data_IF_165906810012
#
_entry.id   IF_165906810012
#
_cell.length_a   1.000
_cell.length_b   1.000
_cell.length_c   1.000
_cell.angle_alpha   90.00
_cell.angle_beta   90.00
_cell.angle_gamma   90.00
#
_symmetry.space_group_name_H-M   'P 1'
#
loop_
_entity.id
_entity.type
_entity.pdbx_description
1 polymer ?
#
# COMPACT_ATOMS: atom_id res chain seq x y z
N UNK A 1 -1.62 -13.86 -14.74
CA UNK A 1 -1.24 -14.93 -14.96
C UNK A 1 -1.27 -14.99 -16.02
N UNK A 2 -0.05 -15.56 -16.92
CA UNK A 2 -0.58 -15.87 -19.00
C UNK A 2 -1.38 -16.60 -18.97
N UNK A 3 -2.39 -16.03 -19.87
CA UNK A 3 -3.90 -16.94 -20.51
C UNK A 3 -3.34 -18.44 -21.00
N UNK A 4 -3.69 -19.14 -21.03
CA UNK A 4 -3.52 -20.98 -20.95
C UNK A 4 -3.88 -21.08 -22.38
N UNK A 5 -4.89 -19.86 -23.05
CA UNK A 5 -5.01 -19.96 -24.46
C UNK A 5 -4.08 -19.39 -25.30
N UNK A 6 -3.42 -18.37 -24.91
CA UNK A 6 -2.21 -17.74 -25.50
C UNK A 6 -1.05 -19.23 -25.64
N UNK A 7 -0.92 -19.57 -24.83
CA UNK A 7 0.15 -20.79 -24.61
C UNK A 7 0.03 -21.89 -25.90
N UNK A 8 -1.54 -22.29 -25.67
CA UNK A 8 -1.92 -23.19 -26.59
C UNK A 8 -1.70 -22.50 -28.25
N UNK A 9 -2.25 -21.50 -28.19
CA UNK A 9 -2.08 -20.67 -29.80
C UNK A 9 -0.82 -20.56 -30.28
N UNK A 10 0.32 -20.07 -29.26
CA UNK A 10 1.64 -19.54 -29.36
C UNK A 10 2.66 -21.04 -29.84
N UNK A 11 1.89 -21.91 -28.79
CA UNK A 11 2.14 -23.87 -29.37
C UNK A 11 2.12 -24.29 -30.61
N UNK A 12 0.36 -24.00 -31.42
CA UNK A 12 0.21 -24.29 -32.38
C UNK A 12 0.98 -23.55 -33.40
N UNK A 13 1.30 -22.11 -33.51
CA UNK A 13 1.89 -21.33 -34.14
C UNK A 13 3.53 -21.57 -34.31
N UNK A 14 4.28 -22.31 -33.59
CA UNK A 14 5.36 -22.43 -33.33
C UNK A 14 5.75 -24.06 -33.89
N UNK A 15 4.54 -25.06 -34.16
CA UNK A 15 4.14 -25.99 -34.91
C UNK A 15 4.54 -25.77 -36.52
N UNK A 16 4.09 -24.50 -36.87
CA UNK A 16 3.69 -23.95 -38.44
C UNK A 16 4.85 -23.17 -39.20
N UNK A 17 6.00 -22.68 -38.21
CA UNK A 17 6.96 -22.00 -38.30
C UNK A 17 8.09 -22.30 -37.92
N UNK A 18 9.28 -22.69 -38.21
CA UNK A 18 10.14 -23.13 -37.79
C UNK A 18 11.20 -22.23 -36.66
N UNK A 19 10.77 -20.84 -36.62
CA UNK A 19 11.76 -19.87 -36.75
C UNK A 19 10.79 -18.93 -35.27
N UNK A 20 9.69 -19.42 -34.88
CA UNK A 20 9.13 -18.48 -34.03
C UNK A 20 8.91 -19.78 -32.44
N UNK A 21 10.47 -19.00 -31.80
CA UNK A 21 10.20 -19.48 -30.29
C UNK A 21 9.56 -18.94 -29.23
N UNK A 22 9.07 -20.40 -28.47
CA UNK A 22 7.94 -20.08 -27.17
C UNK A 22 8.39 -19.39 -26.17
N UNK A 23 9.81 -19.25 -26.00
CA UNK A 23 10.40 -18.63 -24.57
C UNK A 23 10.18 -17.30 -25.40
N UNK A 24 9.50 -16.12 -24.46
CA UNK A 24 9.93 -14.67 -24.38
C UNK A 24 11.45 -14.62 -24.38
N UNK A 25 11.96 -13.52 -25.37
CA UNK A 25 13.38 -12.88 -25.72
C UNK A 25 13.20 -11.62 -24.67
N UNK A 26 14.03 -11.38 -23.69
CA UNK A 26 14.09 -10.62 -23.02
C UNK A 26 15.91 -10.16 -23.25
N UNK A 27 15.90 -8.50 -24.41
CA UNK A 27 17.43 -8.25 -24.76
C UNK A 27 17.88 -7.50 -23.46
N UNK A 28 18.51 -7.33 -22.73
CA UNK A 28 19.16 -6.12 -21.81
C UNK A 28 20.41 -5.55 -22.59
N UNK A 29 20.08 -4.40 -22.69
CA UNK A 29 21.44 -3.54 -22.87
C UNK A 29 22.41 -2.95 -21.80
N UNK A 30 23.83 -2.82 -21.14
CA UNK A 30 24.07 -2.65 -19.78
C UNK A 30 25.16 -1.68 -21.02
N UNK A 31 24.82 -0.06 -20.14
CA UNK A 31 25.73 0.96 -20.41
C UNK A 31 26.29 1.35 -19.30
N UNK A 32 27.68 1.64 -19.15
CA UNK A 32 28.63 2.23 -18.28
C UNK A 32 28.67 3.31 -18.23
N UNK A 33 27.88 4.34 -17.32
CA UNK A 33 28.29 6.04 -17.23
C UNK A 33 28.79 6.64 -16.95
N UNK A 34 29.72 5.83 -15.94
CA UNK A 34 30.77 6.33 -14.52
C UNK A 34 30.53 5.96 -13.59
N UNK A 35 32.03 6.60 -12.77
CA UNK A 35 32.00 6.16 -11.12
C UNK A 35 30.53 7.21 -10.64
N UNK A 36 29.74 6.54 -9.32
CA UNK A 36 28.76 7.54 -8.86
C UNK A 36 29.25 8.49 -7.57
N UNK A 37 28.52 9.08 -7.32
CA UNK A 37 29.24 9.76 -6.04
C UNK A 37 29.73 9.00 -4.78
N UNK A 38 30.34 9.75 -3.47
CA UNK A 38 30.51 9.11 -3.00
C UNK A 38 29.02 9.26 -1.69
N UNK A 39 28.92 8.17 -0.93
CA UNK A 39 29.81 7.18 -0.47
C UNK A 39 29.71 5.89 -1.39
N UNK A 40 29.37 5.93 -2.64
CA UNK A 40 29.29 4.66 -4.08
C UNK A 40 28.60 3.82 -2.97
N UNK A 41 28.34 2.60 -3.57
CA UNK A 41 27.39 1.41 -3.63
C UNK A 41 25.91 2.14 -3.48
N UNK A 42 25.40 2.80 -3.45
CA UNK A 42 24.38 3.34 -3.66
C UNK A 42 23.26 2.82 -4.92
N UNK A 43 21.90 2.72 -5.07
CA UNK A 43 21.13 2.58 -5.79
C UNK A 43 20.65 3.88 -6.32
N UNK A 44 21.05 4.17 -7.81
CA UNK A 44 20.80 4.94 -8.56
C UNK A 44 19.69 5.34 -9.43
N UNK A 45 18.68 6.03 -9.60
CA UNK A 45 17.66 5.77 -10.37
C UNK A 45 17.48 7.46 -11.40
N UNK A 46 18.52 7.25 -12.16
CA UNK A 46 18.69 8.25 -13.27
C UNK A 46 17.87 8.29 -14.91
N UNK A 47 17.25 7.25 -14.95
CA UNK A 47 16.15 7.36 -15.92
C UNK A 47 14.88 8.32 -15.99
N UNK A 48 13.65 8.30 -17.16
CA UNK A 48 12.72 8.97 -16.64
C UNK A 48 11.89 8.30 -15.54
N UNK A 49 11.77 9.17 -14.39
CA UNK A 49 10.73 8.43 -13.26
C UNK A 49 9.39 8.23 -13.68
N UNK A 50 8.90 7.12 -13.22
CA UNK A 50 7.84 6.03 -13.39
C UNK A 50 6.75 6.13 -12.39
N UNK A 51 4.98 6.69 -12.87
CA UNK A 51 4.32 6.42 -11.81
C UNK A 51 2.87 5.03 -12.68
N UNK A 52 2.97 4.25 -11.54
CA UNK A 52 1.81 3.23 -11.55
C UNK A 52 0.68 3.79 -10.57
N UNK A 53 -0.66 3.30 -11.28
CA UNK A 53 -2.29 3.01 -10.61
C UNK A 53 -2.96 2.19 -10.37
N UNK A 54 -2.57 1.31 -9.70
CA UNK A 54 -2.95 -0.19 -9.35
C UNK A 54 -4.92 0.10 -9.24
N UNK A 55 -5.76 -0.20 -9.78
CA UNK A 55 -7.13 -0.10 -9.29
C UNK A 55 -7.38 -1.48 -9.09
N UNK A 56 -8.05 -1.96 -7.76
CA UNK A 56 -8.31 -3.08 -7.46
C UNK A 56 -9.99 -3.14 -7.23
N UNK A 57 -10.72 -3.42 -8.12
CA UNK A 57 -12.17 -3.62 -8.04
C UNK A 57 -13.17 -4.83 -7.00
N UNK A 58 -11.66 -5.98 -6.59
CA UNK A 58 -12.36 -6.98 -6.42
C UNK A 58 -11.88 -6.54 -4.55
N UNK A 59 -10.76 -5.82 -4.07
CA UNK A 59 -10.96 -5.41 -3.01
C UNK A 59 -11.17 -4.07 -2.83
N UNK A 60 -12.00 -3.16 -3.57
CA UNK A 60 -12.44 -2.42 -3.26
C UNK A 60 -14.25 -2.47 -2.78
N UNK A 61 -14.87 -4.01 -3.57
CA UNK A 61 -16.16 -3.95 -3.03
C UNK A 61 -15.89 -4.94 -1.74
N UNK A 62 -14.44 -5.59 -1.40
CA UNK A 62 -14.99 -6.04 0.04
C UNK A 62 -14.61 -4.62 1.50
N UNK A 63 -13.84 -3.71 0.90
CA UNK A 63 -13.73 -2.39 1.48
C UNK A 63 -14.61 -1.12 1.61
N UNK A 64 -15.02 -1.49 0.67
CA UNK A 64 -16.86 -0.42 0.32
C UNK A 64 -15.86 1.11 -0.19
N UNK A 65 -14.62 1.17 -0.65
CA UNK A 65 -13.95 2.48 -0.99
C UNK A 65 -14.65 2.79 -2.59
N UNK A 66 -14.66 3.87 -2.28
CA UNK A 66 -15.64 4.46 -3.83
C UNK A 66 -14.40 5.70 -4.54
N UNK A 67 -14.89 5.11 -5.58
CA UNK A 67 -13.41 5.79 -6.61
C UNK A 67 -14.26 6.84 -7.62
N UNK A 68 -14.34 7.76 -8.05
CA UNK A 68 -15.19 8.66 -9.29
C UNK A 68 -14.38 8.14 -10.17
N UNK A 69 -15.37 7.59 -10.98
CA UNK A 69 -14.80 6.73 -12.24
C UNK A 69 -14.18 6.95 -13.54
N UNK A 70 -14.12 9.01 -13.21
CA UNK A 70 -13.92 9.27 -14.60
C UNK A 70 -12.24 9.99 -14.00
N UNK A 71 -11.02 9.91 -14.30
CA UNK A 71 -9.89 11.04 -14.26
C UNK A 71 -10.05 12.08 -14.78
N UNK A 72 -10.53 12.30 -15.74
CA UNK A 72 -10.94 13.67 -17.22
C UNK A 72 -11.91 14.57 -16.38
N UNK A 73 -13.05 14.30 -15.57
CA UNK A 73 -13.68 15.46 -14.98
C UNK A 73 -13.01 16.42 -14.36
N UNK A 74 -11.80 16.05 -13.42
CA UNK A 74 -10.61 17.24 -13.03
C UNK A 74 -10.31 18.17 -13.72
N UNK A 75 -10.48 18.02 -15.29
CA UNK A 75 -10.15 18.97 -16.52
C UNK A 75 -10.58 19.87 -17.38
N UNK A 76 -12.26 19.48 -16.74
CA UNK A 76 -13.17 19.74 -18.14
C UNK A 76 -14.21 20.62 -17.12
N UNK A 77 -14.34 22.09 -17.51
CA UNK A 77 -15.18 22.98 -16.73
C UNK A 77 -16.38 22.53 -17.79
N UNK A 78 -17.86 21.79 -17.22
CA UNK A 78 -18.85 21.83 -18.04
C UNK A 78 -19.67 21.98 -16.86
N UNK A 79 -20.70 22.77 -17.88
CA UNK A 79 -22.13 23.66 -17.14
C UNK A 79 -22.69 22.56 -16.66
N UNK A 80 -23.92 23.24 -15.53
CA UNK A 80 -24.90 22.07 -14.73
C UNK A 80 -26.39 21.79 -15.98
N UNK A 81 -26.53 20.65 -16.67
CA UNK A 81 -27.57 20.03 -17.28
C UNK A 81 -27.38 18.54 -17.37
N UNK A 82 -28.00 17.74 -17.13
CA UNK A 82 -28.51 16.32 -17.12
C UNK A 82 -27.44 15.77 -16.35
N UNK A 83 -28.28 15.32 -15.19
CA UNK A 83 -28.42 14.29 -14.00
C UNK A 83 -28.63 13.01 -14.48
N UNK A 84 -27.60 11.93 -14.83
CA UNK A 84 -27.26 10.71 -14.81
C UNK A 84 -26.74 10.24 -13.99
N UNK A 85 -27.11 9.31 -12.74
CA UNK A 85 -26.45 8.93 -11.69
C UNK A 85 -24.87 8.15 -11.95
N UNK A 86 -24.08 9.05 -11.96
CA UNK A 86 -22.77 8.91 -11.86
C UNK A 86 -22.48 7.31 -11.42
N UNK A 87 -22.11 6.79 -12.40
CA UNK A 87 -21.58 4.71 -11.83
C UNK A 87 -20.10 4.85 -10.74
N UNK A 88 -20.69 5.15 -9.10
CA UNK A 88 -19.71 4.83 -8.68
C UNK A 88 -18.92 3.69 -8.73
N UNK A 89 -18.08 3.33 -9.38
CA UNK A 89 -17.18 1.68 -8.96
C UNK A 89 -16.11 1.98 -8.06
N UNK A 90 -16.46 0.74 -7.39
CA UNK A 90 -15.77 0.57 -6.34
C UNK A 90 -14.34 -0.02 -6.09
N UNK A 91 -13.52 1.16 -6.17
CA UNK A 91 -11.92 0.55 -6.42
C UNK A 91 -10.92 0.83 -5.52
N UNK A 92 -9.83 -0.05 -4.86
CA UNK A 92 -8.85 0.07 -4.09
C UNK A 92 -8.00 1.16 -4.84
N UNK A 93 -7.89 1.76 -4.20
CA UNK A 93 -6.52 2.35 -4.78
C UNK A 93 -4.97 2.09 -4.57
N UNK A 94 -3.86 1.68 -5.06
CA UNK A 94 -2.52 1.26 -4.96
C UNK A 94 -1.71 2.25 -5.82
N UNK A 95 -0.52 2.99 -5.47
CA UNK A 95 0.11 3.81 -6.09
C UNK A 95 1.50 3.78 -6.16
N UNK A 96 2.10 3.67 -6.94
CA UNK A 96 3.39 3.66 -6.95
C UNK A 96 3.93 4.65 -7.47
N UNK A 97 4.67 5.50 -7.60
CA UNK A 97 5.69 6.63 -8.01
C UNK A 97 7.60 6.59 -7.64
N UNK A 98 8.16 6.13 -8.61
CA UNK A 98 9.37 6.23 -8.48
C UNK A 98 10.16 7.55 -8.53
N UNK A 99 10.57 7.73 -7.39
CA UNK A 99 11.56 9.23 -6.99
C UNK A 99 12.75 8.92 -8.05
N UNK A 100 13.88 10.26 -8.05
CA UNK A 100 14.75 10.41 -8.37
C UNK A 100 16.09 10.13 -7.19
N UNK A 101 16.48 8.90 -7.34
CA UNK A 101 18.00 8.71 -6.21
C UNK A 101 18.89 8.69 -6.09
N UNK A 102 20.26 9.02 -5.43
CA UNK A 102 20.36 7.94 -4.64
C UNK A 102 19.45 8.55 -3.18
N UNK A 103 18.81 7.46 -2.23
CA UNK A 103 18.14 7.90 -1.19
C UNK A 103 19.13 7.98 -0.50
N UNK A 104 19.27 9.02 0.56
CA UNK A 104 20.45 9.55 1.71
C UNK A 104 20.79 7.90 2.18
N UNK A 105 22.02 8.02 2.07
CA UNK A 105 22.70 6.71 3.56
C UNK A 105 21.77 6.40 4.64
N UNK A 106 21.68 7.57 5.26
CA UNK A 106 20.55 7.49 6.70
C UNK A 106 19.68 7.40 6.57
N UNK A 107 18.84 7.37 5.91
CA UNK A 107 17.36 6.15 5.48
C UNK A 107 17.85 4.83 5.66
N UNK A 108 18.47 4.26 5.36
CA UNK A 108 19.12 3.25 5.30
C UNK A 108 18.22 2.73 6.72
N UNK A 109 17.12 2.21 7.07
CA UNK A 109 16.34 1.23 7.89
C UNK A 109 15.94 -0.41 7.85
N UNK A 110 16.44 -0.98 9.16
CA UNK A 110 15.95 -2.00 8.67
C UNK A 110 14.35 -2.65 9.77
N UNK A 111 14.22 -3.65 9.15
CA UNK A 111 12.89 -4.24 9.89
C UNK A 111 13.21 -4.46 11.84
N UNK A 112 12.21 -3.62 12.77
CA UNK A 112 12.56 -4.07 13.71
C UNK A 112 11.37 -5.21 14.36
N UNK A 113 11.52 -6.16 14.91
CA UNK A 113 10.79 -7.12 15.54
C UNK A 113 9.99 -6.44 16.60
N UNK A 114 8.90 -5.73 16.55
CA UNK A 114 7.75 -5.31 17.51
C UNK A 114 7.04 -6.46 18.03
N UNK A 115 7.20 -7.36 17.58
CA UNK A 115 6.43 -9.18 18.24
C UNK A 115 7.05 -10.12 17.59
N UNK A 116 7.14 -11.19 18.23
CA UNK A 116 8.06 -12.12 18.09
C UNK A 116 7.18 -13.02 16.68
N UNK A 117 5.86 -12.82 16.44
CA UNK A 117 5.04 -13.51 15.42
C UNK A 117 5.40 -12.59 13.96
N UNK A 118 5.79 -11.61 13.90
CA UNK A 118 6.72 -10.57 12.94
C UNK A 118 7.52 -11.28 12.49
N UNK A 119 8.54 -12.07 13.64
CA UNK A 119 9.66 -12.53 12.92
C UNK A 119 9.75 -13.49 12.12
N UNK A 120 8.74 -14.52 12.46
CA UNK A 120 8.52 -15.67 11.62
C UNK A 120 7.34 -14.77 10.14
N UNK A 121 7.58 -13.94 9.77
CA UNK A 121 6.94 -13.22 8.43
C UNK A 121 8.26 -12.87 7.50
N UNK A 122 9.70 -12.74 8.01
CA UNK A 122 10.90 -12.13 7.59
C UNK A 122 11.85 -13.62 7.34
N UNK A 123 11.73 -14.24 8.54
CA UNK A 123 12.07 -15.82 8.54
C UNK A 123 11.74 -16.98 7.66
N UNK A 124 11.80 -17.44 6.33
CA UNK A 124 11.54 -18.51 5.70
C UNK A 124 11.67 -19.88 6.23
N UNK A 125 12.12 -19.55 7.41
CA UNK A 125 12.77 -20.63 8.30
C UNK A 125 11.71 -21.46 9.27
N UNK A 126 11.00 -22.55 9.04
CA UNK A 126 10.17 -23.30 9.34
C UNK A 126 8.81 -23.80 8.95
N UNK A 127 7.92 -24.54 8.61
CA UNK A 127 6.71 -24.56 7.63
C UNK A 127 5.81 -23.13 8.11
N UNK A 128 5.72 -22.75 9.06
CA UNK A 128 4.46 -21.62 9.45
C UNK A 128 5.22 -20.46 8.35
N UNK A 129 6.31 -20.29 8.92
CA UNK A 129 7.40 -19.29 8.82
C UNK A 129 6.94 -19.33 6.97
N UNK A 130 7.20 -20.08 6.32
CA UNK A 130 6.81 -20.05 4.63
C UNK A 130 5.83 -20.37 4.03
N UNK A 131 4.80 -20.65 5.26
CA UNK A 131 3.57 -20.32 4.38
C UNK A 131 2.99 -19.14 5.40
N UNK A 132 3.20 -18.40 5.74
CA UNK A 132 3.07 -16.64 6.41
C UNK A 132 4.05 -15.91 5.02
N UNK A 133 5.39 -15.99 4.72
CA UNK A 133 6.09 -15.17 4.07
C UNK A 133 5.47 -15.40 2.51
N UNK A 134 5.13 -16.62 2.14
CA UNK A 134 4.33 -16.82 0.61
C UNK A 134 2.97 -16.45 1.00
N UNK A 135 2.41 -16.15 1.71
CA UNK A 135 0.50 -15.84 1.84
C UNK A 135 1.31 -13.80 1.35
N UNK A 136 2.34 -13.57 2.27
CA UNK A 136 2.62 -11.90 2.19
C UNK A 136 2.85 -11.62 0.89
N UNK A 137 3.80 -12.65 0.57
CA UNK A 137 4.11 -11.93 -1.16
C UNK A 137 2.90 -12.17 -1.85
N UNK A 138 2.01 -12.91 -2.15
CA UNK A 138 0.53 -13.11 -2.51
C UNK A 138 -0.46 -12.06 -2.34
N UNK A 139 -0.29 -11.31 -1.24
CA UNK A 139 -1.10 -10.00 -0.81
C UNK A 139 -0.74 -9.06 -1.50
N UNK A 140 1.02 -8.93 -1.73
CA UNK A 140 1.36 -7.55 -2.10
C UNK A 140 1.34 -7.64 -3.77
N UNK A 141 1.34 -8.91 -4.30
CA UNK A 141 1.36 -9.34 -5.46
C UNK A 141 0.02 -9.32 -6.36
N UNK A 142 -1.10 -9.38 -5.30
CA UNK A 142 -2.27 -8.82 -5.75
C UNK A 142 -2.61 -7.19 -5.66
N UNK A 143 -2.07 -6.59 -5.11
CA UNK A 143 -2.28 -5.25 -4.98
C UNK A 143 -1.54 -4.36 -5.47
N UNK A 144 -0.34 -4.59 -6.34
CA UNK A 144 0.59 -4.06 -6.86
C UNK A 144 0.47 -5.38 -8.72
N UNK A 145 -0.86 -5.89 -9.08
CA UNK A 145 -0.84 -6.86 -9.52
C UNK A 145 -0.84 -5.88 -11.18
N UNK A 146 -0.16 -6.38 -12.12
CA UNK A 146 -0.60 -5.22 -13.48
C UNK A 146 -1.94 -6.15 -14.36
N UNK A 147 -2.85 -5.29 -14.45
CA UNK A 147 -3.80 -5.54 -15.11
C UNK A 147 -4.25 -4.47 -16.05
N UNK A 148 -5.62 -4.95 -16.54
CA UNK A 148 -6.58 -4.03 -17.81
C UNK A 148 -6.96 -2.70 -17.18
N UNK A 149 -6.96 -2.62 -15.75
CA UNK A 149 -7.40 -1.39 -15.28
C UNK A 149 -6.21 -0.46 -14.31
N UNK A 150 -4.72 -1.08 -15.17
CA UNK A 150 -3.49 -0.64 -14.46
C UNK A 150 -3.34 0.76 -15.26
N UNK A 151 -3.11 1.91 -14.53
CA UNK A 151 -2.87 2.68 -15.08
C UNK A 151 -1.26 3.63 -14.55
N UNK A 152 0.18 3.89 -15.95
CA UNK A 152 0.90 3.79 -15.46
C UNK A 152 1.39 5.02 -16.98
N UNK A 153 2.83 5.71 -16.35
CA UNK A 153 3.43 6.97 -17.16
C UNK A 153 4.95 7.10 -16.56
N UNK A 154 5.09 8.51 -17.38
CA UNK A 154 6.59 8.91 -16.94
C UNK A 154 6.38 10.03 -16.73
N UNK A 155 7.65 10.81 -16.35
CA UNK A 155 7.66 12.39 -15.61
C UNK A 155 9.34 12.48 -15.74
N UNK A 156 9.40 13.88 -16.09
CA UNK A 156 10.82 14.28 -15.53
C UNK A 156 11.19 14.23 -14.27
N UNK A 157 12.52 13.55 -14.19
CA UNK A 157 12.24 13.62 -12.52
C UNK A 157 13.05 14.97 -11.80
N UNK A 158 12.39 15.16 -10.70
CA UNK A 158 12.30 16.69 -10.02
C UNK A 158 11.97 17.79 -10.77
N UNK A 159 10.49 17.54 -11.13
CA UNK A 159 10.32 18.62 -11.82
C UNK A 159 8.42 18.41 -11.05
N UNK A 160 7.98 20.08 -12.01
CA UNK A 160 6.74 20.43 -11.35
C UNK A 160 5.82 19.65 -11.91
N UNK A 161 5.73 18.80 -13.08
CA UNK A 161 5.35 17.65 -13.46
C UNK A 161 5.14 16.35 -12.47
N UNK A 162 6.66 15.95 -11.64
CA UNK A 162 6.30 14.94 -10.54
C UNK A 162 5.47 15.05 -9.96
N UNK A 163 5.53 16.80 -9.22
CA UNK A 163 4.23 16.97 -8.01
C UNK A 163 3.16 17.14 -8.34
N UNK A 164 2.79 17.76 -9.48
CA UNK A 164 1.65 17.39 -10.16
C UNK A 164 1.14 15.78 -9.88
N UNK A 165 1.96 15.31 -10.04
CA UNK A 165 1.55 13.68 -10.73
C UNK A 165 1.33 13.31 -9.17
N UNK A 166 2.22 13.72 -8.38
CA UNK A 166 2.18 12.90 -6.53
C UNK A 166 0.82 13.08 -6.28
N UNK A 167 0.29 14.66 -6.35
CA UNK A 167 -0.65 15.18 -5.62
C UNK A 167 -1.45 14.88 -6.56
N UNK A 168 -2.02 14.31 -7.82
CA UNK A 168 -3.31 13.63 -8.50
C UNK A 168 -3.34 12.25 -7.97
N UNK A 169 -2.23 11.61 -7.96
CA UNK A 169 -2.33 10.23 -7.11
C UNK A 169 -2.39 10.34 -5.66
N UNK A 170 -2.50 11.41 -4.88
CA UNK A 170 -3.10 11.83 -3.38
C UNK A 170 -4.32 12.42 -3.45
N UNK A 171 -5.20 12.57 -4.31
CA UNK A 171 -6.10 13.64 -4.94
C UNK A 171 -6.38 14.82 -4.39
N UNK A 172 -5.06 15.67 -4.66
CA UNK A 172 -4.81 17.05 -4.32
C UNK A 172 -5.54 17.26 -2.81
N UNK A 173 -5.30 16.80 -1.55
CA UNK A 173 -5.85 16.94 -0.28
C UNK A 173 -7.59 16.87 -0.21
N UNK A 174 -8.06 16.06 -1.38
CA UNK A 174 -9.89 15.57 -1.51
C UNK A 174 -10.03 14.69 -0.11
N UNK A 175 -11.43 15.02 0.50
CA UNK A 175 -11.91 13.74 1.26
C UNK A 175 -10.96 13.37 3.03
N UNK A 176 -10.33 14.48 3.20
CA UNK A 176 -9.58 14.11 4.18
C UNK A 176 -8.91 12.81 4.38
N UNK A 177 -8.04 12.70 3.36
CA UNK A 177 -6.94 11.52 3.09
C UNK A 177 -6.40 11.13 3.84
N UNK A 178 -5.85 10.09 4.52
CA UNK A 178 -4.98 9.56 4.95
C UNK A 178 -3.85 8.72 4.27
N UNK A 179 -2.48 8.39 3.93
CA UNK A 179 -2.34 7.63 3.04
C UNK A 179 -1.27 7.17 3.86
N UNK A 180 -1.16 5.15 3.77
CA UNK A 180 0.14 4.78 4.36
C UNK A 180 0.96 4.50 3.34
N UNK A 181 2.57 4.46 3.65
CA UNK A 181 3.29 4.37 2.77
C UNK A 181 5.25 3.29 2.86
N UNK A 182 5.94 3.57 2.32
CA UNK A 182 6.71 2.78 2.07
C UNK A 182 7.52 3.15 0.76
N UNK A 183 8.78 3.94 1.13
CA UNK A 183 10.22 4.65 0.47
C UNK A 183 10.70 2.86 0.32
N UNK A 184 11.40 2.79 -0.70
CA UNK A 184 12.56 1.79 -0.77
C UNK A 184 13.88 2.52 -1.14
N UNK A 185 15.13 2.02 -0.88
CA UNK A 185 16.17 2.51 -0.93
C UNK A 185 16.20 2.63 -2.45
N UNK A 186 15.93 2.38 -3.39
CA UNK A 186 15.87 2.52 -4.85
C UNK A 186 14.80 3.94 -5.23
N UNK A 187 14.34 4.40 -3.80
CA UNK A 187 13.23 5.46 -4.21
C UNK A 187 12.49 5.48 -4.72
N UNK A 188 11.85 4.45 -5.19
CA UNK A 188 10.19 3.91 -5.04
C UNK A 188 9.59 4.05 -4.00
N UNK A 189 8.82 5.13 -4.12
CA UNK A 189 7.42 5.42 -3.07
C UNK A 189 6.11 4.90 -3.45
N UNK A 190 5.76 3.93 -2.27
CA UNK A 190 4.48 3.05 -2.39
C UNK A 190 3.54 3.38 -1.74
N UNK A 191 2.63 3.61 -1.71
CA UNK A 191 1.39 4.05 -0.40
C UNK A 191 0.08 3.64 -0.95
N UNK A 192 -1.08 3.17 -0.19
CA UNK A 192 -2.42 3.27 -0.24
C UNK A 192 -3.46 4.06 0.78
N UNK A 193 -4.86 4.54 0.56
CA UNK A 193 -5.46 5.81 1.26
C UNK A 193 -5.87 4.53 2.55
N UNK A 194 -5.25 4.84 3.74
CA UNK A 194 -5.08 4.52 5.43
C UNK A 194 -6.64 4.74 5.98
N UNK A 195 -7.39 3.37 5.93
CA UNK A 195 -8.58 3.15 6.23
C UNK A 195 -9.04 2.56 7.27
N UNK A 196 -10.21 2.23 8.09
CA UNK A 196 -10.45 0.74 9.17
C UNK A 196 -11.18 -0.08 8.22
N UNK A 197 -11.70 0.18 7.13
CA UNK A 197 -12.21 -0.83 6.00
C UNK A 197 -11.22 -1.52 5.27
N UNK A 198 -9.97 -1.28 5.22
CA UNK A 198 -9.02 -1.71 5.02
C UNK A 198 -8.20 -2.64 6.29
N UNK A 199 -9.06 -2.81 6.86
CA UNK A 199 -8.65 -4.37 7.68
C UNK A 199 -8.27 -5.33 7.42
N UNK A 200 -7.56 -5.94 6.50
CA UNK A 200 -6.84 -6.71 6.48
C UNK A 200 -5.90 -6.76 7.38
N UNK A 201 -6.14 -6.83 8.64
CA UNK A 201 -5.82 -7.06 10.11
C UNK A 201 -4.35 -8.28 10.56
N UNK A 202 -4.50 -8.94 9.66
CA UNK A 202 -3.37 -9.93 9.57
C UNK A 202 -1.69 -9.56 9.77
N UNK A 203 -1.58 -8.44 8.85
CA UNK A 203 -0.40 -8.01 8.70
C UNK A 203 0.18 -6.41 8.32
N UNK A 204 0.91 -5.51 9.36
CA UNK A 204 1.17 -4.31 9.55
C UNK A 204 1.10 -3.83 7.49
N UNK A 205 0.38 -2.81 7.43
CA UNK A 205 0.10 -1.87 5.91
C UNK A 205 1.71 -1.90 5.29
N UNK A 206 2.51 -1.58 5.90
CA UNK A 206 3.99 -1.25 5.93
C UNK A 206 4.72 -2.83 5.27
N UNK A 207 4.75 -3.62 5.94
CA UNK A 207 5.32 -5.00 5.63
C UNK A 207 4.63 -5.39 3.98
N UNK A 208 3.09 -5.38 4.28
CA UNK A 208 2.41 -5.10 2.71
C UNK A 208 3.09 -4.41 1.58
N UNK A 209 3.34 -3.70 1.51
CA UNK A 209 3.91 -2.06 0.81
C UNK A 209 5.51 -2.58 0.82
N UNK A 210 6.67 -3.04 1.48
CA UNK A 210 7.48 -3.45 1.24
C UNK A 210 7.49 -4.65 0.68
N UNK A 211 6.15 -5.56 0.68
CA UNK A 211 6.77 -6.91 -0.01
C UNK A 211 8.03 -8.07 1.38
N UNK A 212 7.68 -7.65 2.45
CA UNK A 212 8.31 -7.91 3.18
C UNK A 212 9.67 -7.90 3.35
N UNK A 213 10.27 -6.88 2.67
CA UNK A 213 11.67 -6.26 2.36
C UNK A 213 12.43 -6.20 3.80
N UNK A 214 13.45 -6.53 3.92
CA UNK A 214 14.42 -6.60 5.30
C UNK A 214 14.71 -4.58 5.63
N UNK A 215 14.88 -4.38 4.31
CA UNK A 215 15.31 -2.97 4.64
C UNK A 215 14.22 -1.67 3.93
N UNK A 216 14.36 -0.54 4.57
CA UNK A 216 13.60 0.26 3.72
C UNK A 216 14.08 1.42 3.98
N UNK A 217 13.96 2.45 2.83
CA UNK A 217 14.38 3.95 2.80
C UNK A 217 13.22 4.64 4.25
N UNK A 218 12.26 4.83 4.18
CA UNK A 218 11.39 5.14 5.30
C UNK A 218 10.20 4.44 5.23
N UNK A 219 9.28 4.77 6.30
CA UNK A 219 7.37 4.06 6.73
C UNK A 219 6.80 4.91 7.11
N UNK A 220 5.68 5.16 7.08
CA UNK A 220 4.94 5.48 7.88
C UNK A 220 3.75 5.69 7.44
N UNK A 221 2.93 7.26 8.00
CA UNK A 221 1.65 7.98 7.24
C UNK A 221 1.87 8.99 6.61
N UNK A 222 0.87 9.99 5.30
CA UNK A 222 1.16 10.95 5.03
C UNK A 222 -0.42 11.71 5.15
N UNK A 223 -0.47 12.70 4.77
CA UNK A 223 -1.74 13.55 3.93
C UNK A 223 -1.00 14.82 3.71
N UNK A 224 -1.92 15.30 2.23
CA UNK A 224 -1.81 16.23 1.89
C UNK A 224 -2.69 17.22 2.25
N UNK A 225 -2.60 18.88 2.48
CA UNK A 225 -3.00 20.00 3.25
C UNK A 225 -2.89 21.18 1.88
N UNK A 226 -4.22 21.90 1.63
CA UNK A 226 -4.09 23.05 0.76
C UNK A 226 -4.30 23.98 1.82
N UNK A 227 -3.25 24.54 1.20
CA UNK A 227 -2.97 26.22 1.56
C UNK A 227 -3.80 27.53 1.11
N UNK A 228 -3.71 28.23 1.99
CA UNK A 228 -5.17 29.96 1.33
C UNK A 228 -3.98 30.35 0.21
N UNK A 229 -2.39 30.57 1.19
CA UNK A 229 -1.72 30.87 -0.20
C UNK A 229 -0.57 30.00 -1.34
N UNK A 230 -0.38 30.86 -2.16
CA UNK A 230 0.87 29.54 -2.54
C UNK A 230 2.17 29.98 -2.25
N UNK A 231 2.21 29.78 -0.55
CA UNK A 231 3.60 29.80 -0.31
C UNK A 231 4.13 28.72 -0.18
N UNK A 232 3.84 27.51 -0.41
CA UNK A 232 4.67 26.29 -0.12
C UNK A 232 5.24 25.90 0.99
N UNK A 233 4.50 26.47 2.44
CA UNK A 233 4.82 26.34 3.72
C UNK A 233 5.60 24.65 4.25
N UNK A 234 6.26 25.06 5.13
CA UNK A 234 7.04 23.92 5.83
C UNK A 234 6.60 24.15 6.60
N UNK A 235 5.92 25.05 7.64
CA UNK A 235 5.51 24.56 8.82
C UNK A 235 3.72 24.19 8.83
N UNK A 236 3.99 23.69 10.51
CA UNK A 236 2.97 22.63 10.31
C UNK A 236 1.82 23.01 10.55
N UNK A 237 2.00 24.42 11.24
CA UNK A 237 1.24 25.52 11.69
C UNK A 237 1.09 26.19 10.81
N UNK A 238 1.13 26.83 9.98
CA UNK A 238 0.85 27.93 8.94
C UNK A 238 0.24 29.53 9.31
N UNK A 239 0.95 30.83 9.23
CA UNK A 239 -0.18 31.80 9.76
C UNK A 239 -0.76 31.98 8.99
N UNK A 240 -2.13 30.98 8.13
CA UNK A 240 -2.85 31.34 6.89
C UNK A 240 -3.85 30.14 7.46
N UNK A 241 -5.16 29.86 6.86
CA UNK A 241 -5.84 28.95 6.29
C UNK A 241 -5.37 27.87 5.83
N UNK A 242 -6.00 26.99 6.08
CA UNK A 242 -5.76 25.68 5.73
C UNK A 242 -6.39 24.41 5.83
N UNK A 243 -6.83 24.06 4.47
CA UNK A 243 -7.81 23.00 4.55
C UNK A 243 -7.16 20.98 4.91
N UNK A 244 -7.87 20.64 5.62
CA UNK A 244 -9.34 20.59 5.88
C UNK A 244 -9.88 21.59 7.52
N UNK A 245 -9.26 22.39 8.22
CA UNK A 245 -9.02 22.67 9.28
C UNK A 245 -10.36 24.10 8.78
N UNK A 246 -10.09 24.93 8.09
CA UNK A 246 -10.93 25.69 6.87
C UNK A 246 -11.18 25.53 6.02
N UNK A 247 -12.24 25.91 5.73
CA UNK A 247 -13.17 26.31 4.60
C UNK A 247 -12.42 27.31 3.72
N UNK A 248 -11.87 26.58 2.34
CA UNK A 248 -11.01 27.50 1.62
C UNK A 248 -11.65 27.48 0.41
N UNK A 249 -12.07 28.80 -0.41
CA UNK A 249 -12.71 28.52 -1.75
C UNK A 249 -11.83 28.05 -2.74
N UNK A 250 -11.84 27.65 -4.37
CA UNK A 250 -10.94 27.57 -5.23
C UNK A 250 -10.20 26.28 -4.91
N UNK A 251 -10.97 25.08 -4.85
CA UNK A 251 -10.52 23.79 -4.64
C UNK A 251 -11.74 22.63 -3.99
N UNK A 252 -11.07 21.40 -3.96
CA UNK A 252 -11.81 19.86 -3.77
C UNK A 252 -12.67 20.87 -1.96
N UNK A 253 -13.51 19.88 -2.01
CA UNK A 253 -14.74 19.20 -2.20
C UNK A 253 -15.33 19.95 -3.44
N UNK A 254 -15.28 21.47 -4.01
CA UNK A 254 -16.58 22.45 -4.65
C UNK A 254 -16.03 22.86 -5.67
N UNK A 255 -14.72 22.92 -6.09
CA UNK A 255 -14.17 23.29 -7.43
C UNK A 255 -12.97 22.78 -7.51
N UNK A 256 -12.63 22.61 -8.68
CA UNK A 256 -11.22 22.33 -9.48
C UNK A 256 -9.79 22.06 -8.69
N UNK A 257 -8.93 21.31 -8.56
CA UNK A 257 -8.17 21.47 -7.70
C UNK A 257 -7.06 22.80 -8.32
N UNK A 258 -6.34 23.36 -7.75
CA UNK A 258 -5.60 24.50 -8.00
C UNK A 258 -4.17 23.72 -8.49
N UNK A 259 -4.02 24.65 -9.90
CA UNK A 259 -2.72 23.36 -10.44
C UNK A 259 -1.17 23.90 -9.89
N UNK A 260 -0.86 24.76 -9.28
CA UNK A 260 -0.14 25.44 -8.52
C UNK A 260 0.55 24.96 -7.77
N UNK A 261 1.39 23.89 -7.52
CA UNK A 261 1.95 22.74 -6.13
C UNK A 261 2.23 23.97 -4.86
N UNK A 262 2.21 24.79 -4.69
CA UNK A 262 2.46 25.92 -3.50
C UNK A 262 1.38 26.18 -3.48
N UNK A 263 0.43 25.49 -3.38
CA UNK A 263 -0.73 25.84 -3.03
C UNK A 263 -0.73 24.30 -2.08
N UNK A 264 -0.13 23.81 -1.71
CA UNK A 264 -0.43 22.60 -1.02
C UNK A 264 1.11 22.35 0.17
N UNK A 265 0.70 21.19 1.05
CA UNK A 265 1.65 21.26 1.98
C UNK A 265 1.51 19.30 2.22
N UNK A 266 2.57 18.99 1.81
CA UNK A 266 2.84 17.43 2.60
C UNK A 266 3.12 17.52 3.92
N UNK A 267 2.22 16.60 4.67
CA UNK A 267 2.77 16.13 5.97
C UNK A 267 3.33 14.54 5.98
N UNK A 268 4.38 14.40 6.02
CA UNK A 268 4.58 12.86 6.59
C UNK A 268 5.56 12.51 7.59
N UNK A 269 5.27 11.89 8.22
CA UNK A 269 5.80 10.98 9.23
C UNK A 269 6.43 9.45 9.65
N UNK A 270 6.97 9.13 10.29
CA UNK A 270 7.63 8.23 10.60
C UNK A 270 6.64 6.88 11.38
N UNK A 271 5.77 6.90 11.04
CA UNK A 271 4.97 5.99 12.36
C UNK A 271 4.57 4.53 11.63
N UNK A 272 5.26 3.67 12.05
CA UNK A 272 5.36 2.41 10.89
C UNK A 272 5.68 1.73 12.61
N UNK A 273 4.66 0.72 12.33
CA UNK A 273 4.79 -0.32 13.65
C UNK A 273 5.73 -1.45 13.10
N UNK A 274 5.98 -1.35 12.14
CA UNK A 274 6.86 -2.45 11.63
C UNK A 274 8.26 -2.35 11.71
N UNK A 275 8.88 -0.87 11.08
CA UNK A 275 9.98 -0.17 10.77
C UNK A 275 10.27 1.00 11.68
N UNK A 276 9.49 1.60 12.08
CA UNK A 276 9.75 2.72 12.73
C UNK A 276 11.10 3.40 12.83
N UNK A 277 11.22 4.23 11.72
CA UNK A 277 11.89 5.11 11.50
C UNK A 277 12.65 5.85 13.19
N UNK A 278 14.27 6.25 12.97
CA UNK A 278 14.45 6.85 13.90
C UNK A 278 13.68 8.63 13.84
N UNK A 279 13.72 9.12 14.86
CA UNK A 279 13.57 10.92 14.28
C UNK A 279 14.55 11.65 13.73
N UNK A 280 15.51 10.77 13.91
CA UNK A 280 16.81 12.17 13.39
C UNK A 280 16.89 11.74 11.99
N UNK A 281 16.27 10.89 11.29
CA UNK A 281 16.30 11.09 9.88
C UNK A 281 15.19 11.75 9.24
N UNK A 282 14.32 12.40 9.81
CA UNK A 282 13.24 13.19 8.97
C UNK A 282 13.91 14.33 8.45
N UNK A 283 14.68 15.30 8.73
CA UNK A 283 15.53 16.14 8.10
C UNK A 283 15.93 15.73 6.49
N UNK A 284 16.44 14.45 6.42
CA UNK A 284 17.03 13.59 5.77
C UNK A 284 15.98 13.43 4.34
N UNK A 285 15.05 12.71 5.09
CA UNK A 285 13.44 12.40 4.37
C UNK A 285 13.03 13.69 3.76
N UNK A 286 12.72 14.68 4.74
CA UNK A 286 12.17 15.96 4.07
C UNK A 286 12.97 16.50 2.85
N UNK A 287 14.74 16.41 3.23
CA UNK A 287 15.32 17.20 2.39
C UNK A 287 15.46 16.30 0.54
N UNK A 288 15.11 14.74 0.74
CA UNK A 288 15.03 13.91 -0.01
C UNK A 288 13.48 14.39 -0.88
N UNK A 289 12.47 14.44 -0.51
CA UNK A 289 11.44 14.80 -0.77
C UNK A 289 10.92 15.95 -1.40
N UNK A 290 11.89 17.28 -0.82
CA UNK A 290 11.71 18.65 -1.20
C UNK A 290 12.71 18.60 -2.91
N UNK A 291 13.40 17.73 -2.55
CA UNK A 291 14.25 17.78 -4.44
C UNK A 291 13.71 17.25 -5.33
N UNK A 292 12.46 16.28 -4.88
CA UNK A 292 11.69 15.20 -5.72
C UNK A 292 10.56 16.00 -5.98
N UNK A 293 10.04 16.86 -5.37
CA UNK A 293 8.28 17.47 -5.38
C UNK A 293 8.54 18.98 -5.15
N UNK A 294 9.44 19.69 -6.18
CA UNK A 294 9.69 20.93 -6.45
C UNK A 294 7.98 21.62 -6.15
N UNK A 295 8.52 22.32 -5.42
CA UNK A 295 7.32 23.65 -5.50
C UNK A 295 5.99 23.14 -4.38
N UNK A 296 5.81 21.93 -3.39
CA UNK A 296 5.40 21.46 -2.65
C UNK A 296 6.20 21.66 -1.26
N UNK A 297 4.86 22.32 -0.50
CA UNK A 297 5.66 22.31 0.71
C UNK A 297 5.89 21.16 1.59
N UNK A 298 6.77 20.79 2.30
CA UNK A 298 7.24 19.46 2.81
C UNK A 298 7.48 19.48 4.56
N UNK A 299 6.30 19.05 5.55
CA UNK A 299 6.45 19.02 7.11
C UNK A 299 6.88 17.80 7.41
N UNK A 300 8.11 17.21 7.05
CA UNK A 300 8.25 16.13 8.50
C UNK A 300 8.21 16.35 9.80
N UNK A 301 7.34 14.97 10.22
CA UNK A 301 6.93 15.48 11.35
C UNK A 301 7.12 13.77 12.38
N UNK A 302 7.90 13.69 13.71
CA UNK A 302 7.87 12.64 14.26
C UNK A 302 6.44 12.18 14.76
N UNK A 303 6.01 10.86 14.26
CA UNK A 303 5.02 10.17 15.08
C UNK A 303 4.13 10.22 16.41
N UNK A 304 5.32 10.25 17.23
CA UNK A 304 5.11 10.98 18.57
C UNK A 304 4.62 12.59 18.73
N UNK A 305 4.59 13.35 18.30
CA UNK A 305 4.72 14.96 18.13
C UNK A 305 2.62 15.10 18.43
N UNK A 306 2.49 16.11 19.14
CA UNK A 306 1.47 15.59 19.85
C UNK A 306 0.30 16.89 18.66
N UNK A 307 1.18 17.59 18.06
CA UNK A 307 0.78 18.31 16.77
C UNK A 307 0.40 17.47 15.86
N UNK A 308 0.98 16.82 15.03
CA UNK A 308 0.70 15.93 14.13
C UNK A 308 -0.53 14.98 15.06
N UNK A 309 -0.86 14.24 15.43
CA UNK A 309 -2.27 13.64 15.97
C UNK A 309 -2.90 14.25 16.45
N UNK A 310 -2.91 15.68 16.16
CA UNK A 310 -4.20 16.59 16.14
C UNK A 310 -4.37 16.90 15.01
N UNK A 311 -3.49 16.87 13.90
CA UNK A 311 -4.10 17.15 12.61
C UNK A 311 -4.29 15.70 11.76
N UNK A 312 -3.66 14.54 12.42
CA UNK A 312 -4.35 13.59 12.07
C UNK A 312 -5.84 13.12 12.33
N UNK A 313 -6.30 13.39 13.52
CA UNK A 313 -7.64 14.00 13.56
C UNK A 313 -8.33 14.59 13.21
N UNK A 314 -8.26 15.65 12.85
CA UNK A 314 -8.85 16.67 12.14
C UNK A 314 -9.27 16.18 10.99
N UNK A 315 -7.67 15.38 10.54
CA UNK A 315 -8.36 14.23 8.77
C UNK A 315 -9.13 12.95 8.93
N UNK A 316 -8.84 12.32 9.82
CA UNK A 316 -9.77 11.50 10.37
C UNK A 316 -11.85 12.29 10.20
N UNK A 317 -12.09 13.24 11.19
CA UNK A 317 -13.02 14.16 11.74
C UNK A 317 -13.66 14.64 9.98
N UNK A 318 -13.18 15.04 9.19
CA UNK A 318 -13.05 15.68 7.88
C UNK A 318 -13.70 14.19 6.69
N UNK A 319 -12.95 12.83 6.72
CA UNK A 319 -13.50 11.54 6.27
C UNK A 319 -14.64 11.13 6.48
N UNK A 320 -14.83 11.54 7.98
CA UNK A 320 -15.95 11.19 8.16
C UNK A 320 -17.25 12.43 8.03
N UNK A 321 -17.15 12.99 7.87
CA UNK A 321 -18.33 14.19 7.79
C UNK A 321 -18.39 13.96 5.84
N UNK A 322 -17.35 14.21 5.46
CA UNK A 322 -17.36 13.78 3.95
C UNK A 322 -17.55 12.75 3.36
N UNK A 323 -17.09 11.50 3.60
CA UNK A 323 -17.26 10.56 3.39
C UNK A 323 -19.05 10.32 4.39
N UNK A 324 -20.10 10.13 2.87
CA UNK A 324 -21.49 10.06 3.28
C UNK A 324 -21.44 8.49 3.74
N UNK A 325 -21.99 8.27 4.94
CA UNK A 325 -22.08 6.84 5.87
C UNK A 325 -22.86 6.10 4.61
N UNK A 326 -22.29 5.37 4.07
CA UNK A 326 -22.93 4.28 3.15
C UNK A 326 -22.85 2.64 4.27
N UNK A 327 -24.39 2.74 5.04
CA UNK A 327 -25.08 1.57 5.67
C UNK A 327 -24.94 0.34 4.52
N UNK A 328 -23.47 -0.39 4.94
CA UNK A 328 -23.43 -1.90 4.63
C UNK A 328 -24.76 -2.83 4.60
N UNK A 329 -25.55 -2.71 3.62
CA UNK A 329 -25.92 -3.62 3.66
C UNK A 329 -25.49 -5.07 3.28
N UNK A 330 -24.92 -5.82 3.56
CA UNK A 330 -24.30 -6.97 2.97
C UNK A 330 -25.48 -7.83 2.51
N UNK A 331 -25.51 -8.06 1.04
CA UNK A 331 -25.95 -8.79 0.50
C UNK A 331 -25.45 -10.27 0.42
N UNK A 332 -25.71 -11.11 1.09
CA UNK A 332 -24.99 -12.31 1.23
C UNK A 332 -25.08 -12.85 -0.28
N UNK A 333 -24.11 -13.02 -1.23
CA UNK A 333 -24.38 -13.93 -2.53
C UNK A 333 -23.19 -14.67 -2.22
N UNK A 334 -23.03 -15.98 -1.77
CA UNK A 334 -22.09 -16.88 -1.74
C UNK A 334 -21.15 -17.24 -3.16
N UNK A 335 -20.40 -17.21 -3.22
CA UNK A 335 -19.15 -18.31 -3.82
C UNK A 335 -18.05 -17.69 -3.78
N UNK A 336 -17.06 -19.15 -3.20
CA UNK A 336 -15.62 -18.87 -3.80
C UNK A 336 -14.14 -17.69 -2.90
N UNK A 337 -14.73 -16.76 -2.13
CA UNK A 337 -13.75 -15.79 -1.42
C UNK A 337 -14.59 -16.27 -0.04
N UNK A 338 -14.78 -16.47 0.48
CA UNK A 338 -15.45 -16.85 1.98
C UNK A 338 -14.57 -18.07 2.26
N UNK A 339 -14.18 -19.42 1.66
CA UNK A 339 -14.07 -20.31 2.18
C UNK A 339 -12.01 -19.93 2.44
N UNK A 340 -11.32 -18.89 1.74
CA UNK A 340 -9.75 -18.63 2.21
C UNK A 340 -9.90 -17.54 3.68
N UNK A 341 -11.09 -16.84 3.15
CA UNK A 341 -10.57 -15.73 4.46
C UNK A 341 -11.29 -16.34 5.76
N UNK A 342 -12.38 -17.03 5.55
CA UNK A 342 -12.81 -17.36 6.83
C UNK A 342 -12.20 -18.92 7.49
N UNK A 343 -11.53 -19.79 6.62
CA UNK A 343 -10.19 -20.25 7.31
C UNK A 343 -9.22 -19.54 8.21
N UNK A 344 -8.98 -17.74 7.44
CA UNK A 344 -7.92 -17.22 8.18
C UNK A 344 -8.37 -16.46 9.38
N UNK A 345 -9.90 -16.23 9.26
CA UNK A 345 -10.37 -15.61 10.70
C UNK A 345 -10.62 -16.46 11.53
N UNK A 346 -10.73 -17.68 11.29
CA UNK A 346 -11.19 -18.57 12.29
C UNK A 346 -9.14 -19.79 13.03
N UNK A 347 -8.44 -19.74 12.28
CA UNK A 347 -7.42 -19.41 12.38
C UNK A 347 -6.71 -18.12 13.15
N UNK A 348 -6.89 -17.48 13.30
CA UNK A 348 -6.18 -15.69 14.71
C UNK A 348 -7.07 -16.47 15.90
N UNK A 349 -8.06 -16.68 16.04
CA UNK A 349 -8.47 -17.03 17.16
C UNK A 349 -7.91 -18.38 18.37
N UNK A 350 -7.21 -18.64 17.12
CA UNK A 350 -6.20 -20.00 17.31
C UNK A 350 -4.67 -20.27 17.60
N UNK A 351 -4.27 -19.05 16.75
CA UNK A 351 -2.46 -18.36 16.61
C UNK A 351 -2.45 -17.96 17.49
N UNK A 352 -3.19 -17.18 18.20
CA UNK A 352 -3.24 -16.21 19.74
C UNK A 352 -2.70 -17.25 20.70
N UNK A 353 -3.47 -18.54 20.79
CA UNK A 353 -3.15 -19.53 21.73
C UNK A 353 -2.57 -20.65 21.21
N UNK A 354 -1.47 -20.44 19.95
CA UNK A 354 -0.35 -21.39 19.89
C UNK A 354 -1.13 -22.78 19.10
N UNK A 355 -2.16 -22.98 19.07
CA UNK A 355 -2.20 -24.11 18.59
C UNK A 355 -2.31 -24.78 17.01
N UNK A 356 -1.97 -25.90 16.81
CA UNK A 356 -1.34 -26.57 15.54
C UNK A 356 -2.59 -26.74 14.74
N UNK A 357 -3.03 -26.50 13.52
CA UNK A 357 -3.80 -26.50 12.41
C UNK A 357 -3.65 -28.35 11.92
N UNK A 358 -5.04 -29.07 11.68
CA UNK A 358 -5.02 -30.14 11.72
C UNK A 358 -4.13 -30.50 10.19
N UNK A 359 -4.29 -29.65 9.33
CA UNK A 359 -3.42 -29.40 8.05
C UNK A 359 -2.07 -29.69 8.43
N UNK A 360 -1.51 -28.48 9.29
CA UNK A 360 0.06 -28.64 9.81
C UNK A 360 0.42 -29.92 10.69
N UNK A 361 -0.50 -30.30 12.02
CA UNK A 361 -0.27 -31.33 12.24
C UNK A 361 -0.43 -32.67 11.12
N UNK A 362 -0.76 -33.13 10.15
CA UNK A 362 -1.05 -34.53 9.20
C UNK A 362 0.17 -33.84 8.39
N UNK A 363 0.88 -32.71 7.78
CA UNK A 363 1.93 -32.44 7.16
C UNK A 363 3.35 -33.27 8.06
N UNK A 364 3.15 -32.13 8.91
CA UNK A 364 4.33 -32.49 10.29
C UNK A 364 4.49 -33.93 11.00
N UNK A 365 3.23 -34.65 10.46
CA UNK A 365 3.86 -36.19 10.77
C UNK A 365 3.90 -37.00 9.65
N UNK A 366 3.94 -36.88 8.66
CA UNK A 366 4.23 -36.79 7.09
C UNK A 366 5.97 -37.00 7.04
N UNK A 367 6.39 -35.79 7.38
CA UNK A 367 7.53 -35.09 7.36
C UNK A 367 8.55 -35.89 8.84
N UNK A 368 8.26 -35.92 10.36
CA UNK A 368 8.88 -37.02 11.28
C UNK A 368 7.61 -38.00 11.67
N UNK A 369 7.78 -38.89 11.56
CA UNK A 369 7.00 -40.37 12.02
C UNK A 369 6.73 -40.64 13.03
N UNK A 370 7.48 -39.41 14.07
CA UNK A 370 7.62 -39.74 15.91
C UNK A 370 6.49 -38.35 16.33
N UNK A 371 5.82 -38.05 15.21
CA UNK A 371 4.83 -37.31 16.05
C UNK A 371 3.53 -37.05 15.91
N UNK A 372 3.46 -38.48 14.84
CA UNK A 372 1.72 -39.40 15.06
C UNK A 372 0.53 -38.98 15.82
N UNK A 373 1.71 -39.21 16.98
CA UNK A 373 0.88 -39.58 18.29
C UNK A 373 -0.14 -38.07 18.41
N UNK A 374 0.70 -37.09 18.56
CA UNK A 374 -0.10 -35.66 18.85
C UNK A 374 -0.85 -35.04 17.93
N UNK A 375 -0.96 -35.80 16.61
CA UNK A 375 -1.74 -35.49 14.84
C UNK A 375 -3.26 -36.03 15.54
N UNK A 376 -3.31 -37.28 15.88
CA UNK A 376 -3.91 -38.13 16.60
C UNK A 376 -4.88 -37.75 17.21
N UNK A 377 -4.45 -37.28 18.77
CA UNK A 377 -5.01 -37.00 19.91
C UNK A 377 -5.85 -35.20 19.39
N UNK A 378 -5.04 -34.85 18.30
CA UNK A 378 -5.71 -33.15 17.83
C UNK A 378 -7.64 -34.35 17.09
N UNK A 379 -7.31 -34.87 16.46
CA UNK A 379 -8.60 -35.48 15.66
C UNK A 379 -9.85 -35.99 16.12
N UNK A 380 -9.58 -36.14 17.70
CA UNK A 380 -10.68 -36.99 17.91
C UNK A 380 -11.56 -35.46 19.05
N UNK A 381 -12.96 -35.79 18.86
CA UNK A 381 -13.89 -34.78 19.58
C UNK A 381 -13.28 -35.78 20.89
N UNK A 382 -14.05 -34.56 21.78
CA UNK A 382 -13.33 -34.79 23.74
C UNK A 382 -15.31 -35.73 23.26
N UNK A 383 -14.99 -37.00 23.90
CA UNK A 383 -16.30 -37.88 24.87
C UNK A 383 -16.31 -37.92 25.92
N UNK A 384 -17.31 -36.76 26.94
CA UNK A 384 -17.81 -36.51 27.68
C UNK A 384 -17.79 -37.94 28.67
N UNK A 385 -16.93 -38.02 29.63
CA UNK A 385 -16.97 -39.29 30.58
C UNK A 385 -18.72 -38.46 31.49
N UNK A 386 -19.50 -39.22 31.49
CA UNK A 386 -20.51 -39.18 32.17
C UNK A 386 -20.22 -39.38 33.45
N UNK A 387 -20.20 -38.74 34.54
CA UNK A 387 -20.45 -38.98 36.22
C UNK A 387 -20.93 -39.66 36.82
N UNK A 388 -20.17 -40.80 37.67
CA UNK A 388 -21.02 -42.27 37.81
C UNK A 388 -21.21 -41.16 39.21
N UNK A 389 -22.71 -41.17 39.91
CA UNK A 389 -23.03 -41.12 41.09
C UNK A 389 -22.92 -42.28 42.12
N UNK A 390 -22.06 -42.49 42.66
CA UNK A 390 -22.17 -43.00 44.25
C UNK A 390 -21.67 -42.36 45.58
N UNK A 391 -22.56 -42.36 46.10
CA UNK A 391 -23.48 -42.58 47.59
C UNK A 391 -24.04 -42.11 47.84
#
# INVERSE_FOLDING_TARGET
>A
MISKRAFLLKGLASLLSSDAHMTPRLTISIELLGPSDPPHAQMYTLGPTTWVKHLSPMIGRIVGTKVNADENDDESGSSPRDEKPKSQKYDFQACEMQLQGPVPPKLYHRYVEFRPVIGSMFSSTGLRGKILNTALHKQHQRIYHYDETTECGTFEPCSEQATLKFLRLAHFDEGGRVFTYVLTLDGLLRFTETGKEFGIDLLSKHTMHSNVETYIACSGEFFVRRLQRPDASEDPQPRQKVHPTDDIPGGPPKDAPPRNPSHYQLTIDNDSGTYRPDKSILPDLKAFLEKNLPGLGIAAMHCEDEELQKLKETQRNVKKQEGRIVNVVMNRSQSSISSAESELDRRDGAWDKGKQSKREAALAAVEDPSKIKDAVGSMMPHRKKGESSGT
#
